data_IF_643453446503
#
_entry.id   IF_643453446503
#
_cell.length_a   1.000
_cell.length_b   1.000
_cell.length_c   1.000
_cell.angle_alpha   90.00
_cell.angle_beta   90.00
_cell.angle_gamma   90.00
#
_symmetry.space_group_name_H-M   'P 1'
#
loop_
_entity.id
_entity.type
_entity.pdbx_description
1 polymer ?
#
# COMPACT_ATOMS: atom_id res chain seq x y z
N UNK A 1 41.15 -44.08 35.04
CA UNK A 1 40.22 -44.42 34.49
C UNK A 1 39.57 -43.76 33.90
N UNK A 2 40.21 -42.50 32.63
CA UNK A 2 40.57 -42.39 31.86
C UNK A 2 39.49 -42.91 30.84
N UNK A 3 38.89 -41.89 30.26
CA UNK A 3 38.19 -41.94 28.78
C UNK A 3 38.06 -41.05 28.14
N UNK A 4 38.62 -41.15 27.05
CA UNK A 4 39.49 -39.89 25.73
C UNK A 4 37.84 -39.19 25.23
N UNK A 5 37.81 -37.69 24.99
CA UNK A 5 36.76 -37.44 24.17
C UNK A 5 37.82 -37.51 22.70
N UNK A 6 36.38 -37.96 22.03
CA UNK A 6 36.49 -38.40 20.18
C UNK A 6 36.43 -37.20 19.34
N UNK A 7 37.52 -36.54 19.07
CA UNK A 7 37.14 -35.52 18.20
C UNK A 7 36.14 -35.12 17.08
N UNK A 8 36.01 -34.40 16.70
CA UNK A 8 34.70 -33.82 15.66
C UNK A 8 35.57 -33.87 14.57
N UNK A 9 35.80 -34.57 13.15
CA UNK A 9 36.61 -33.99 12.02
C UNK A 9 35.26 -33.14 11.06
N UNK A 10 36.25 -32.34 11.03
CA UNK A 10 36.13 -30.67 10.16
C UNK A 10 35.53 -31.27 9.01
N UNK A 11 34.58 -31.29 8.41
CA UNK A 11 33.96 -31.59 6.75
C UNK A 11 34.36 -30.46 5.87
N UNK A 12 34.94 -30.17 5.40
CA UNK A 12 35.35 -29.00 4.37
C UNK A 12 33.84 -29.05 3.25
N UNK A 13 32.72 -28.06 3.06
CA UNK A 13 32.00 -27.72 2.22
C UNK A 13 32.43 -27.24 1.35
N UNK A 14 33.07 -27.34 -0.09
CA UNK A 14 33.36 -26.31 -1.09
C UNK A 14 32.03 -26.42 -1.65
N UNK A 15 31.16 -25.38 -1.45
CA UNK A 15 30.08 -24.34 -2.12
C UNK A 15 31.21 -24.15 -3.18
N UNK A 16 30.71 -24.65 -3.93
CA UNK A 16 30.65 -24.54 -5.83
C UNK A 16 29.72 -23.52 -5.92
N UNK A 17 30.07 -22.69 -6.90
CA UNK A 17 29.52 -21.28 -7.22
C UNK A 17 27.35 -21.38 -7.15
N UNK A 18 27.21 -21.13 -6.98
CA UNK A 18 25.52 -20.78 -7.02
C UNK A 18 25.22 -19.36 -8.32
N UNK A 19 25.19 -19.51 -9.29
CA UNK A 19 24.88 -18.61 -10.35
C UNK A 19 23.76 -17.86 -9.90
N UNK A 20 23.79 -16.62 -9.38
CA UNK A 20 23.30 -15.50 -9.24
C UNK A 20 22.22 -15.08 -10.45
N UNK A 21 21.18 -16.28 -10.88
CA UNK A 21 20.56 -15.74 -12.24
C UNK A 21 19.83 -14.49 -11.15
N UNK A 22 20.17 -13.40 -11.80
CA UNK A 22 19.46 -12.16 -11.35
C UNK A 22 18.22 -11.92 -11.64
N UNK A 23 16.98 -12.66 -10.97
CA UNK A 23 16.22 -12.24 -11.13
C UNK A 23 15.40 -10.94 -11.34
N UNK A 24 15.67 -10.14 -12.21
CA UNK A 24 15.20 -8.94 -12.77
C UNK A 24 13.51 -8.73 -12.10
N UNK A 25 13.49 -8.69 -10.45
CA UNK A 25 11.89 -8.39 -9.98
C UNK A 25 11.11 -7.47 -11.01
N UNK A 26 10.67 -7.74 -12.13
CA UNK A 26 9.81 -7.03 -12.91
C UNK A 26 8.58 -6.73 -11.74
N UNK A 27 8.73 -5.65 -11.95
CA UNK A 27 7.33 -4.70 -10.52
C UNK A 27 6.33 -4.81 -11.47
N UNK A 28 5.65 -5.75 -10.74
CA UNK A 28 4.41 -6.65 -10.96
C UNK A 28 3.08 -5.62 -10.55
N UNK A 29 2.38 -5.53 -11.52
CA UNK A 29 1.86 -4.85 -11.54
C UNK A 29 0.30 -4.53 -10.38
N UNK A 30 -0.23 -4.11 -9.69
CA UNK A 30 -1.33 -4.71 -8.68
C UNK A 30 -2.26 -4.92 -9.37
N UNK A 31 -2.68 -6.55 -8.89
CA UNK A 31 -4.33 -6.89 -8.79
C UNK A 31 -5.19 -5.99 -8.82
N UNK A 32 -5.94 -5.97 -10.05
CA UNK A 32 -7.21 -4.95 -9.82
C UNK A 32 -8.46 -5.43 -8.69
N UNK A 33 -8.12 -6.48 -7.90
CA UNK A 33 -8.92 -7.50 -6.71
C UNK A 33 -8.51 -6.71 -5.63
N UNK A 34 -7.38 -6.58 -5.63
CA UNK A 34 -6.78 -5.71 -4.01
C UNK A 34 -7.40 -4.33 -4.65
N UNK A 35 -7.37 -3.62 -5.25
CA UNK A 35 -7.65 -2.26 -5.99
C UNK A 35 -8.88 -2.03 -5.67
N UNK A 36 -10.04 -3.08 -6.16
CA UNK A 36 -10.96 -2.80 -5.50
C UNK A 36 -11.60 -2.99 -4.02
N UNK A 37 -10.77 -3.68 -3.42
CA UNK A 37 -11.08 -3.87 -1.86
C UNK A 37 -10.44 -1.84 -1.16
N UNK A 38 -9.08 -1.65 -1.79
CA UNK A 38 -9.04 -0.24 -1.26
C UNK A 38 -10.07 0.60 -1.88
N UNK A 39 -10.37 0.97 -3.19
CA UNK A 39 -11.96 1.31 -3.00
C UNK A 39 -13.09 1.49 -2.34
N UNK A 40 -13.58 0.07 -2.51
CA UNK A 40 -14.65 0.08 -0.77
C UNK A 40 -14.05 0.77 0.83
N UNK A 41 -12.91 0.20 0.43
CA UNK A 41 -12.41 0.87 2.16
C UNK A 41 -12.93 2.47 2.25
N UNK A 42 -11.97 3.12 0.81
CA UNK A 42 -12.08 4.48 1.14
C UNK A 42 -13.33 5.00 0.99
N UNK A 43 -14.64 4.33 0.35
CA UNK A 43 -15.52 4.49 0.67
C UNK A 43 -16.49 4.40 1.25
N UNK A 44 -16.23 3.51 2.43
CA UNK A 44 -16.61 3.10 3.36
C UNK A 44 -16.26 4.47 4.38
N UNK A 45 -15.04 4.65 4.41
CA UNK A 45 -14.43 5.69 5.40
C UNK A 45 -15.13 7.19 4.85
N UNK A 46 -15.05 7.27 3.19
CA UNK A 46 -15.54 9.00 3.19
C UNK A 46 -16.71 9.21 3.15
N UNK A 47 -17.76 8.20 2.60
CA UNK A 47 -19.20 8.45 2.25
C UNK A 47 -19.92 8.68 3.61
N UNK A 48 -19.81 8.48 4.95
CA UNK A 48 -20.33 9.41 6.08
C UNK A 48 -20.41 10.62 6.16
N UNK A 49 -18.65 11.39 5.80
CA UNK A 49 -19.08 12.57 6.00
C UNK A 49 -19.57 13.27 5.04
N UNK A 50 -18.89 12.90 3.91
CA UNK A 50 -19.03 13.70 2.33
C UNK A 50 -19.83 13.49 1.41
N UNK A 51 -20.82 12.10 1.38
CA UNK A 51 -21.66 11.36 0.38
C UNK A 51 -20.83 11.30 -0.66
N UNK A 52 -21.65 10.18 -1.34
CA UNK A 52 -21.25 9.24 -2.55
C UNK A 52 -20.66 10.05 -3.52
N UNK A 53 -21.88 11.23 -4.11
CA UNK A 53 -21.52 11.81 -4.80
C UNK A 53 -19.49 12.83 -5.13
N UNK A 54 -19.14 13.02 -4.19
CA UNK A 54 -18.03 13.52 -3.93
C UNK A 54 -16.96 12.25 -3.49
N UNK A 55 -17.63 11.34 -2.92
CA UNK A 55 -16.61 9.97 -2.30
C UNK A 55 -16.28 9.47 -3.45
N UNK A 56 -17.18 8.45 -4.23
CA UNK A 56 -16.53 8.57 -5.49
C UNK A 56 -15.62 8.94 -6.29
N UNK A 57 -15.43 9.64 -7.10
CA UNK A 57 -14.42 9.99 -8.21
C UNK A 57 -13.23 10.48 -6.93
N UNK A 58 -13.25 10.45 -5.69
CA UNK A 58 -11.99 10.70 -4.86
C UNK A 58 -11.38 9.37 -4.67
N UNK A 59 -12.36 8.37 -4.16
CA UNK A 59 -11.67 7.04 -4.33
C UNK A 59 -11.25 6.36 -5.51
N UNK A 60 -11.92 6.86 -6.55
CA UNK A 60 -11.53 6.32 -8.13
C UNK A 60 -10.39 6.78 -8.66
N UNK A 61 -10.15 8.06 -8.28
CA UNK A 61 -8.74 8.72 -8.51
C UNK A 61 -7.73 8.17 -7.81
N UNK A 62 -7.82 7.74 -6.15
CA UNK A 62 -7.00 7.45 -5.22
C UNK A 62 -6.20 6.01 -5.90
N UNK A 63 -7.75 5.19 -6.20
CA UNK A 63 -7.03 3.62 -6.90
C UNK A 63 -6.29 4.05 -7.75
N UNK A 64 -6.49 4.68 -8.68
CA UNK A 64 -5.72 4.67 -10.12
C UNK A 64 -4.72 5.69 -10.21
N UNK A 65 -4.27 5.74 -9.38
CA UNK A 65 -2.81 6.57 -8.90
C UNK A 65 -1.85 6.02 -8.39
N UNK A 66 -2.40 4.86 -7.30
CA UNK A 66 -1.79 3.58 -6.53
C UNK A 66 -1.62 2.48 -7.95
N UNK A 67 -2.44 2.36 -8.90
CA UNK A 67 -1.94 1.37 -9.87
C UNK A 67 -0.67 2.28 -10.81
N UNK A 68 -1.18 3.66 -11.04
CA UNK A 68 -0.31 4.64 -12.03
C UNK A 68 1.19 4.65 -11.51
N UNK A 69 1.92 4.81 -9.79
CA UNK A 69 2.62 5.05 -9.67
C UNK A 69 2.98 4.39 -8.65
N UNK A 70 2.90 3.01 -8.03
CA UNK A 70 2.66 1.78 -7.13
C UNK A 70 3.43 0.74 -8.05
N UNK A 71 4.00 -0.05 -7.82
CA UNK A 71 4.41 -1.13 -8.14
C UNK A 71 3.83 -2.29 -7.04
N UNK A 72 3.56 -3.03 -7.16
CA UNK A 72 3.06 -4.37 -6.36
C UNK A 72 3.75 -4.87 -4.54
N UNK A 73 5.54 -4.07 -4.94
CA UNK A 73 6.39 -4.14 -3.92
C UNK A 73 5.70 -3.29 -3.03
N UNK A 74 5.84 -1.75 -3.60
CA UNK A 74 5.97 -0.28 -2.90
C UNK A 74 4.10 -0.33 -2.79
N UNK A 75 3.12 -1.18 -3.27
CA UNK A 75 1.57 -1.20 -2.90
C UNK A 75 1.66 -1.74 -1.41
N UNK A 76 2.00 -3.53 -1.54
CA UNK A 76 2.51 -4.02 -0.55
C UNK A 76 2.85 -3.16 0.98
N UNK A 77 3.86 -2.84 0.71
CA UNK A 77 4.80 -2.37 2.13
C UNK A 77 4.14 -1.00 2.59
N UNK A 78 2.97 -0.08 1.91
CA UNK A 78 2.12 1.11 2.18
C UNK A 78 1.26 0.20 2.76
N UNK A 79 0.24 -0.61 2.31
CA UNK A 79 -0.64 -1.38 2.94
C UNK A 79 0.01 -2.07 4.30
N UNK A 80 0.98 -2.55 4.47
CA UNK A 80 1.18 -2.72 6.01
C UNK A 80 1.77 -1.91 6.63
N UNK A 81 2.34 -0.47 6.23
CA UNK A 81 2.41 0.44 7.23
C UNK A 81 1.31 1.47 7.39
N UNK A 82 -0.03 1.42 6.46
CA UNK A 82 -1.32 1.93 6.90
C UNK A 82 -1.87 1.13 8.10
N UNK A 83 -1.88 -0.52 7.43
CA UNK A 83 -1.98 -1.43 8.50
C UNK A 83 -1.69 -1.22 10.36
N UNK A 84 -0.55 -0.34 10.21
CA UNK A 84 -0.09 -0.14 11.42
C UNK A 84 -0.18 1.59 11.97
N UNK A 85 -0.69 1.69 11.33
CA UNK A 85 -0.52 3.54 11.81
C UNK A 85 0.94 3.88 11.57
N UNK A 86 1.97 3.36 10.78
CA UNK A 86 3.12 3.62 10.85
C UNK A 86 3.84 3.82 9.66
N UNK A 87 2.95 5.18 9.20
CA UNK A 87 3.62 5.40 7.61
C UNK A 87 5.03 6.28 7.51
N UNK A 88 5.74 6.03 6.75
CA UNK A 88 7.55 6.57 6.27
C UNK A 88 6.85 7.84 5.77
N UNK A 89 7.82 8.95 6.09
CA UNK A 89 7.38 10.22 5.55
C UNK A 89 7.46 10.32 4.37
N UNK A 90 8.03 9.02 3.56
CA UNK A 90 8.14 9.13 1.81
C UNK A 90 6.41 8.83 1.67
N UNK A 91 6.16 7.94 1.85
CA UNK A 91 4.86 7.20 1.66
C UNK A 91 3.96 7.94 1.78
N UNK A 92 3.88 8.76 3.37
CA UNK A 92 3.03 10.32 3.46
C UNK A 92 3.22 11.56 2.52
N UNK A 93 4.35 11.54 1.87
CA UNK A 93 4.53 12.48 1.32
C UNK A 93 3.39 12.12 -0.09
N UNK A 94 3.87 10.76 -0.49
CA UNK A 94 3.45 10.16 -1.77
C UNK A 94 1.82 10.25 -1.63
N UNK A 95 1.30 9.85 -0.38
CA UNK A 95 -0.62 9.92 -0.36
C UNK A 95 -1.07 11.36 -0.13
N UNK A 96 -0.12 12.46 0.69
CA UNK A 96 -0.59 13.76 -0.04
C UNK A 96 -0.32 14.23 -0.82
N UNK A 97 0.57 13.95 -1.89
CA UNK A 97 0.33 14.04 -3.40
C UNK A 97 -0.04 13.46 -4.25
N UNK A 98 -0.64 12.70 -3.74
CA UNK A 98 -2.34 11.68 -4.27
C UNK A 98 -3.28 12.55 -4.27
N UNK A 99 -3.57 12.58 -2.26
CA UNK A 99 -4.42 13.34 -2.07
C UNK A 99 -5.06 14.58 -2.86
N UNK A 100 -3.87 15.43 -3.20
CA UNK A 100 -3.97 17.02 -3.76
C UNK A 100 -4.64 16.84 -5.04
N UNK A 101 -4.06 16.06 -6.18
CA UNK A 101 -4.12 16.06 -7.22
C UNK A 101 -5.41 15.23 -7.47
N UNK A 102 -5.99 14.12 -6.87
CA UNK A 102 -7.37 13.80 -6.61
C UNK A 102 -8.17 14.74 -6.47
N UNK A 103 -7.65 15.51 -5.13
CA UNK A 103 -8.57 16.97 -4.78
C UNK A 103 -8.80 17.84 -6.01
N UNK A 104 -7.72 18.27 -6.70
CA UNK A 104 -7.43 19.16 -7.71
C UNK A 104 -8.71 18.42 -8.74
N UNK A 105 -8.51 17.29 -9.19
CA UNK A 105 -9.73 16.77 -10.28
C UNK A 105 -11.03 16.99 -10.44
N UNK A 106 -11.65 16.40 -8.81
CA UNK A 106 -13.15 17.20 -8.27
C UNK A 106 -13.21 18.54 -8.36
N UNK A 107 -12.22 19.14 -7.90
CA UNK A 107 -12.88 20.76 -8.49
C UNK A 107 -12.86 21.57 -9.84
N UNK A 108 -12.22 20.58 -10.44
CA UNK A 108 -11.75 20.77 -12.07
C UNK A 108 -12.97 19.70 -12.36
N UNK A 109 -13.62 19.42 -12.04
CA UNK A 109 -14.80 18.59 -12.55
C UNK A 109 -16.55 19.08 -12.41
N UNK A 110 -15.70 20.29 -11.27
CA UNK A 110 -17.61 21.01 -10.53
C UNK A 110 -18.14 19.85 -10.22
N UNK A 111 -17.78 18.72 -9.24
CA UNK A 111 -18.82 18.34 -8.21
C UNK A 111 -18.94 19.03 -7.14
N UNK A 112 -20.25 18.99 -6.83
CA UNK A 112 -20.50 19.77 -5.23
C UNK A 112 -19.60 19.11 -4.24
N UNK A 113 -19.05 19.10 -3.66
CA UNK A 113 -18.33 18.65 -1.94
C UNK A 113 -19.02 19.15 -1.54
N UNK A 114 -19.88 18.03 -0.95
CA UNK A 114 -21.10 18.09 0.31
C UNK A 114 -19.92 18.45 1.43
N UNK A 115 -20.66 19.64 1.84
CA UNK A 115 -20.29 20.35 3.33
C UNK A 115 -20.25 18.91 4.30
N UNK A 116 -19.07 18.62 4.97
CA UNK A 116 -19.05 17.63 6.03
C UNK A 116 -20.69 17.20 7.07
N UNK A 117 -21.01 16.32 6.69
CA UNK A 117 -22.46 16.57 7.58
C UNK A 117 -22.30 16.42 9.23
N UNK A 118 -21.95 17.50 10.25
CA UNK A 118 -21.73 17.43 10.91
C UNK A 118 -22.67 15.50 11.73
N UNK A 119 -21.23 15.29 12.53
CA UNK A 119 -21.70 13.97 12.81
C UNK A 119 -23.17 13.80 14.17
N UNK A 120 -24.41 13.78 13.48
CA UNK A 120 -25.21 13.42 14.65
C UNK A 120 -24.71 12.28 15.60
N UNK A 121 -24.61 12.73 16.89
CA UNK A 121 -24.11 11.42 17.91
C UNK A 121 -24.80 10.24 17.71
N UNK A 122 -24.44 8.71 17.49
CA UNK A 122 -24.99 7.76 17.37
C UNK A 122 -25.22 7.43 19.02
N UNK A 123 -26.47 7.19 18.68
CA UNK A 123 -26.97 7.23 20.99
C UNK A 123 -26.32 5.01 21.24
#
# INVERSE_FOLDING_TARGET
MKVMTLGTALRSFAFAGLVAAGASAMAAPIPDDLLAVDQQRCMKGCVPGYGEATCKPLCDCTVREFKNRLDMDKYLSLSVELSKNEVSDNNRTLLDDIAKMCAAEIEQANIPVGEPQAETPQP
#
